data_IF_047565507048
#
_entry.id   IF_047565507048
#
_cell.length_a   1.000
_cell.length_b   1.000
_cell.length_c   1.000
_cell.angle_alpha   90.00
_cell.angle_beta   90.00
_cell.angle_gamma   90.00
#
_symmetry.space_group_name_H-M   'P 1'
#
loop_
_entity.id
_entity.type
_entity.pdbx_description
1 polymer ?
#
# COMPACT_ATOMS: atom_id res chain seq x y z
N UNK A 1 -6.25 32.65 -17.84
CA UNK A 1 -7.50 31.75 -17.63
C UNK A 1 -8.28 32.75 -17.52
N UNK A 2 -9.41 33.01 -18.63
CA UNK A 2 -10.64 33.83 -18.90
C UNK A 2 -11.26 33.29 -20.45
N UNK A 3 -12.13 33.75 -20.17
CA UNK A 3 -13.34 33.94 -21.54
C UNK A 3 -12.72 33.99 -23.14
N UNK A 4 -11.50 35.02 -22.61
CA UNK A 4 -10.60 35.51 -23.94
C UNK A 4 -9.94 34.37 -24.23
N UNK A 5 -9.45 33.14 -23.26
CA UNK A 5 -7.93 32.49 -23.60
C UNK A 5 -7.95 31.90 -25.61
N UNK A 6 -7.07 32.22 -25.98
CA UNK A 6 -6.83 31.76 -27.09
C UNK A 6 -6.55 30.52 -27.17
N UNK A 7 -6.63 29.45 -27.82
CA UNK A 7 -6.15 28.18 -27.58
C UNK A 7 -5.02 27.98 -28.83
N UNK A 8 -3.70 27.81 -28.48
CA UNK A 8 -2.84 27.37 -29.70
C UNK A 8 -2.16 26.28 -29.76
N UNK A 9 -2.59 25.42 -31.33
CA UNK A 9 -2.58 24.20 -31.51
C UNK A 9 -1.35 24.53 -31.88
N UNK A 10 -0.09 23.57 -31.41
CA UNK A 10 1.13 23.02 -31.76
C UNK A 10 0.98 21.78 -32.39
N UNK A 11 1.95 21.96 -33.89
CA UNK A 11 2.14 20.25 -34.51
C UNK A 11 3.03 19.31 -33.74
N UNK A 12 2.88 18.54 -33.53
CA UNK A 12 3.91 17.55 -33.11
C UNK A 12 4.22 16.78 -33.66
N UNK A 13 5.15 16.16 -33.48
CA UNK A 13 5.80 15.20 -34.64
C UNK A 13 5.06 13.83 -33.95
N UNK A 14 5.28 12.67 -34.89
CA UNK A 14 4.49 11.22 -34.17
C UNK A 14 5.30 10.98 -33.15
N UNK A 15 4.56 10.67 -32.00
CA UNK A 15 4.71 9.81 -30.32
C UNK A 15 4.06 9.19 -30.18
N UNK A 16 3.88 8.48 -29.32
CA UNK A 16 3.41 7.41 -28.54
C UNK A 16 3.59 7.99 -26.85
N UNK A 17 2.02 8.45 -26.98
CA UNK A 17 1.55 8.75 -25.12
C UNK A 17 1.43 7.49 -24.49
N UNK A 18 2.22 7.07 -22.98
CA UNK A 18 1.77 6.77 -22.28
C UNK A 18 1.14 7.18 -21.00
N UNK A 19 -0.01 7.16 -20.24
CA UNK A 19 -0.33 7.69 -19.34
C UNK A 19 -1.03 6.40 -18.15
N UNK A 20 -0.84 6.80 -16.96
CA UNK A 20 -0.93 6.27 -15.67
C UNK A 20 -1.70 6.87 -14.78
N UNK A 21 -2.94 6.25 -14.33
CA UNK A 21 -3.87 6.76 -13.14
C UNK A 21 -3.88 6.03 -12.01
N UNK A 22 -4.01 6.32 -10.90
CA UNK A 22 -4.93 5.72 -9.38
C UNK A 22 -6.22 5.86 -9.57
N UNK A 23 -7.11 6.34 -9.95
CA UNK A 23 -8.01 7.09 -10.20
C UNK A 23 -8.99 6.59 -11.75
N UNK A 24 -8.88 5.67 -11.69
CA UNK A 24 -9.38 5.56 -13.28
C UNK A 24 -10.72 6.06 -13.64
N UNK A 25 -11.59 5.18 -12.68
CA UNK A 25 -13.21 6.23 -12.53
C UNK A 25 -13.03 7.51 -12.88
N UNK A 26 -11.92 8.36 -12.67
CA UNK A 26 -12.34 9.59 -12.54
C UNK A 26 -12.02 10.02 -14.03
N UNK A 27 -11.50 9.59 -15.01
CA UNK A 27 -11.40 9.79 -15.89
C UNK A 27 -12.37 9.87 -17.48
N UNK A 28 -12.73 10.21 -17.97
CA UNK A 28 -14.16 11.12 -19.06
C UNK A 28 -13.77 9.84 -19.97
N UNK A 29 -14.96 9.43 -20.04
CA UNK A 29 -15.57 8.42 -21.62
C UNK A 29 -14.35 8.57 -22.57
N UNK A 30 -14.63 9.32 -22.85
CA UNK A 30 -13.61 10.24 -24.42
C UNK A 30 -12.37 10.68 -24.18
N UNK A 31 -11.71 10.30 -22.91
CA UNK A 31 -10.20 10.15 -23.07
C UNK A 31 -9.85 8.89 -22.87
N UNK A 32 -10.37 7.89 -22.05
CA UNK A 32 -10.23 6.87 -21.80
C UNK A 32 -10.43 6.22 -23.33
N UNK A 33 -11.10 6.40 -24.31
CA UNK A 33 -11.45 5.84 -25.11
C UNK A 33 -10.42 6.23 -26.76
N UNK A 34 -9.56 7.20 -26.00
CA UNK A 34 -8.71 7.69 -26.86
C UNK A 34 -7.35 6.41 -26.67
N UNK A 35 -7.17 6.05 -25.78
CA UNK A 35 -6.44 4.97 -25.80
C UNK A 35 -6.27 3.45 -26.30
N UNK A 36 -5.71 3.29 -27.13
CA UNK A 36 -6.13 2.02 -27.51
C UNK A 36 -5.61 0.53 -26.77
N UNK A 37 -4.75 1.16 -25.72
CA UNK A 37 -4.57 -0.05 -24.52
C UNK A 37 -4.78 0.13 -23.97
N UNK A 38 -5.49 -0.79 -22.65
CA UNK A 38 -5.50 -0.08 -21.47
C UNK A 38 -5.47 -1.23 -20.78
N UNK A 39 -4.57 -1.51 -19.67
CA UNK A 39 -3.94 -2.10 -18.74
C UNK A 39 -4.65 -1.98 -17.04
N UNK A 40 -4.35 -2.77 -16.58
CA UNK A 40 -4.80 -2.56 -15.20
C UNK A 40 -3.44 -3.44 -14.80
N UNK A 41 -2.88 -2.93 -13.97
CA UNK A 41 -1.66 -3.02 -12.63
C UNK A 41 -2.07 -3.81 -11.40
N UNK A 42 -1.31 -4.65 -11.48
CA UNK A 42 -1.87 -5.79 -9.82
C UNK A 42 -0.80 -5.57 -8.90
N UNK A 43 -1.12 -5.82 -8.10
CA UNK A 43 -0.16 -6.06 -6.83
C UNK A 43 1.27 -7.17 -7.45
N UNK A 44 2.23 -7.30 -7.13
CA UNK A 44 3.41 -8.11 -6.89
C UNK A 44 3.40 -9.60 -6.03
N UNK A 45 3.57 -10.74 -6.61
CA UNK A 45 3.52 -11.95 -5.80
C UNK A 45 4.93 -11.41 -4.57
N UNK A 46 4.80 -12.09 -3.86
CA UNK A 46 5.67 -12.69 -2.84
C UNK A 46 6.92 -12.57 -3.71
N UNK A 47 7.03 -13.88 -4.46
CA UNK A 47 8.28 -14.37 -5.42
C UNK A 47 8.89 -13.36 -6.20
N UNK A 48 8.05 -12.47 -7.23
CA UNK A 48 8.32 -11.60 -8.07
C UNK A 48 8.79 -10.28 -7.01
N UNK A 49 8.64 -9.87 -5.90
CA UNK A 49 8.70 -9.04 -5.06
C UNK A 49 10.51 -9.40 -4.95
N UNK A 50 10.60 -10.81 -4.24
CA UNK A 50 11.82 -11.15 -3.36
C UNK A 50 12.54 -11.47 -4.80
N UNK A 51 12.60 -11.56 -6.17
CA UNK A 51 13.25 -11.34 -6.71
C UNK A 51 13.49 -9.60 -7.29
N UNK A 52 13.18 -8.87 -7.50
CA UNK A 52 12.82 -7.21 -7.23
C UNK A 52 14.47 -6.94 -6.10
N UNK A 53 13.92 -7.67 -4.85
CA UNK A 53 14.68 -7.10 -3.86
C UNK A 53 15.85 -7.38 -4.16
N UNK A 54 16.31 -8.73 -4.37
CA UNK A 54 17.66 -9.53 -4.58
C UNK A 54 18.07 -8.97 -5.67
N UNK A 55 17.65 -8.41 -7.03
CA UNK A 55 18.17 -7.59 -7.93
C UNK A 55 18.40 -6.48 -7.28
N UNK A 56 17.47 -5.49 -6.36
CA UNK A 56 18.02 -4.36 -5.90
C UNK A 56 19.05 -4.15 -5.11
N UNK A 57 19.41 -5.33 -4.43
CA UNK A 57 20.37 -5.56 -3.14
C UNK A 57 21.73 -5.60 -4.13
N UNK A 58 21.78 -6.84 -4.75
CA UNK A 58 23.02 -6.51 -6.16
C UNK A 58 23.27 -5.70 -6.16
N UNK A 59 22.65 -4.64 -6.98
CA UNK A 59 22.70 -3.05 -7.54
C UNK A 59 23.88 -2.21 -6.69
N UNK A 60 23.15 -2.16 -5.10
CA UNK A 60 23.83 -1.76 -3.56
C UNK A 60 25.06 -2.08 -3.42
N UNK A 61 25.15 -3.51 -4.10
CA UNK A 61 26.82 -4.14 -3.35
C UNK A 61 26.41 -5.01 -1.65
N UNK A 62 25.01 -4.92 -1.48
CA UNK A 62 24.38 -5.54 -0.15
C UNK A 62 24.63 -6.47 -0.23
N UNK A 63 25.16 -7.41 0.57
CA UNK A 63 25.15 -8.93 0.99
C UNK A 63 23.63 -9.40 1.27
N UNK A 64 23.27 -10.30 0.82
CA UNK A 64 21.71 -10.83 1.11
C UNK A 64 21.79 -12.42 0.93
N UNK A 65 20.54 -12.69 2.04
CA UNK A 65 20.43 -14.32 1.78
C UNK A 65 18.96 -14.37 0.93
N UNK A 66 18.54 -15.53 0.62
CA UNK A 66 17.42 -15.75 -0.01
C UNK A 66 16.10 -15.48 1.15
N UNK A 67 16.27 -16.08 2.47
CA UNK A 67 15.34 -15.84 3.06
C UNK A 67 15.03 -14.36 3.65
N UNK A 68 16.36 -13.60 3.94
CA UNK A 68 16.71 -11.88 4.04
C UNK A 68 15.69 -11.34 3.11
N UNK A 69 16.13 -11.61 1.49
CA UNK A 69 14.97 -10.96 0.75
C UNK A 69 13.53 -11.46 0.77
N UNK A 70 13.22 -12.38 0.67
CA UNK A 70 11.96 -12.93 1.12
C UNK A 70 11.38 -12.09 2.21
N UNK A 71 11.85 -11.92 3.73
CA UNK A 71 11.45 -11.28 4.77
C UNK A 71 10.91 -9.93 4.41
N UNK A 72 11.76 -9.21 3.71
CA UNK A 72 11.35 -8.13 3.29
C UNK A 72 10.06 -7.61 1.92
N UNK A 73 10.16 -8.49 0.93
CA UNK A 73 9.32 -9.05 0.24
C UNK A 73 7.64 -9.23 1.03
N UNK A 74 8.09 -9.96 1.80
CA UNK A 74 6.67 -10.56 2.63
C UNK A 74 6.21 -9.48 2.92
N UNK A 75 7.06 -8.17 3.63
CA UNK A 75 6.01 -6.89 4.39
C UNK A 75 6.12 -5.87 3.32
N UNK A 76 6.29 -5.93 2.43
CA UNK A 76 6.47 -4.98 1.44
C UNK A 76 4.88 -4.38 0.51
N UNK A 77 3.79 -5.13 1.04
CA UNK A 77 2.23 -4.94 0.39
C UNK A 77 2.35 -4.76 -1.14
N UNK A 78 2.75 -5.89 -1.30
CA UNK A 78 2.90 -5.89 -3.51
C UNK A 78 3.32 -4.88 -3.83
N UNK A 79 4.25 -4.22 -3.48
CA UNK A 79 4.50 -3.07 -3.95
C UNK A 79 5.91 -2.78 -3.99
N UNK A 80 6.53 -2.74 -5.32
CA UNK A 80 8.16 -2.70 -5.85
C UNK A 80 8.46 -1.29 -5.14
N UNK A 81 8.07 -0.30 -5.42
CA UNK A 81 8.27 1.17 -4.48
C UNK A 81 8.76 1.14 -3.22
N UNK A 82 7.70 0.09 -2.30
CA UNK A 82 7.59 -0.49 -0.64
C UNK A 82 8.68 -0.98 -0.60
N UNK A 83 9.06 -2.11 -1.18
CA UNK A 83 10.23 -3.16 -1.24
C UNK A 83 11.59 -2.42 -0.91
N UNK A 84 12.00 -1.91 -2.11
CA UNK A 84 12.78 -1.17 -2.39
C UNK A 84 13.48 0.08 -1.16
N UNK A 85 12.00 0.56 -0.74
CA UNK A 85 12.22 1.42 0.66
C UNK A 85 12.62 0.69 1.51
N UNK A 86 11.96 -0.27 2.13
CA UNK A 86 12.40 -0.71 3.27
C UNK A 86 13.71 -1.87 3.00
N UNK A 87 14.14 -2.21 1.90
CA UNK A 87 15.53 -2.64 1.79
C UNK A 87 16.46 -1.38 1.91
N UNK A 88 16.26 -0.65 2.02
CA UNK A 88 17.02 0.61 1.93
C UNK A 88 17.41 0.22 3.55
N UNK A 89 16.15 0.77 4.01
CA UNK A 89 16.23 0.69 5.59
C UNK A 89 16.65 -0.68 6.26
N UNK A 90 16.59 -1.65 5.73
CA UNK A 90 16.78 -3.07 6.36
C UNK A 90 18.32 -2.89 5.93
N UNK A 91 19.07 -2.27 4.65
CA UNK A 91 20.47 -2.61 4.47
C UNK A 91 21.51 -0.88 5.70
N UNK A 92 20.74 0.03 5.87
CA UNK A 92 21.49 0.98 6.55
C UNK A 92 21.39 0.64 8.42
N UNK A 93 20.31 -0.45 8.80
CA UNK A 93 20.41 -0.86 10.17
C UNK A 93 21.09 -2.35 9.99
N UNK A 94 21.65 -2.71 9.00
CA UNK A 94 22.32 -3.96 8.84
C UNK A 94 24.19 -3.34 9.43
N UNK A 95 23.88 -2.25 8.38
CA UNK A 95 25.70 -1.73 8.47
C UNK A 95 25.97 -0.89 9.91
N UNK A 96 25.02 -0.61 10.52
CA UNK A 96 24.96 -0.04 12.03
C UNK A 96 25.03 -1.01 12.98
N UNK A 97 24.39 -2.21 12.89
CA UNK A 97 24.02 -3.33 13.68
C UNK A 97 24.25 -4.56 13.93
N UNK A 98 24.71 -5.16 12.42
CA UNK A 98 25.40 -6.01 12.12
C UNK A 98 26.84 -5.90 11.20
N UNK A 99 27.09 -7.16 10.60
CA UNK A 99 27.84 -7.19 9.73
C UNK A 99 27.89 -6.44 8.22
N UNK A 100 26.67 -6.40 7.84
CA UNK A 100 26.31 -5.52 6.81
C UNK A 100 25.42 -6.38 5.90
N UNK A 101 25.59 -7.80 6.35
CA UNK A 101 24.89 -8.93 5.69
C UNK A 101 23.47 -8.63 5.77
N UNK A 102 22.36 -8.96 5.29
CA UNK A 102 21.01 -9.40 5.30
C UNK A 102 20.68 -10.40 5.22
N UNK A 103 20.41 -11.09 6.52
CA UNK A 103 19.57 -12.63 6.32
C UNK A 103 18.46 -12.29 6.95
N UNK A 104 17.01 -13.46 7.47
CA UNK A 104 16.11 -13.76 7.93
C UNK A 104 15.78 -12.57 9.15
N UNK A 105 16.87 -12.59 9.92
CA UNK A 105 16.58 -12.11 11.37
C UNK A 105 16.96 -10.71 11.38
N UNK A 106 18.35 -10.76 10.91
CA UNK A 106 18.85 -9.12 10.33
C UNK A 106 17.52 -8.12 9.78
N UNK A 107 16.74 -9.14 8.97
CA UNK A 107 15.48 -8.06 8.18
C UNK A 107 14.50 -7.80 9.32
N UNK A 108 14.44 -9.30 9.88
CA UNK A 108 12.89 -9.20 10.52
C UNK A 108 13.33 -7.65 11.85
N UNK A 109 14.49 -7.97 12.67
CA UNK A 109 14.73 -7.03 13.85
C UNK A 109 14.63 -5.49 13.16
N UNK A 110 15.06 -5.50 11.85
CA UNK A 110 15.01 -4.24 11.15
C UNK A 110 13.88 -3.91 10.57
N UNK A 111 12.94 -4.67 10.58
CA UNK A 111 11.53 -4.33 9.82
C UNK A 111 10.51 -3.87 11.28
N UNK A 112 10.94 -4.77 12.37
CA UNK A 112 10.05 -4.67 13.57
C UNK A 112 10.28 -3.06 14.03
N UNK A 113 11.93 -2.79 14.17
CA UNK A 113 12.40 -1.67 14.62
C UNK A 113 11.23 -0.48 13.67
N UNK A 114 11.36 -0.90 12.59
CA UNK A 114 10.56 0.51 11.57
C UNK A 114 9.02 -0.16 11.84
N UNK A 115 8.26 -0.80 12.60
CA UNK A 115 7.42 -0.87 13.03
C UNK A 115 6.40 -1.54 11.76
N UNK A 116 7.03 -2.10 10.85
CA UNK A 116 6.26 -2.98 10.11
C UNK A 116 6.31 -4.09 10.17
N UNK A 117 4.86 -4.82 10.30
CA UNK A 117 4.40 -5.94 11.14
C UNK A 117 4.71 -7.57 10.09
N UNK A 118 4.86 -8.19 10.33
CA UNK A 118 4.38 -9.36 9.85
C UNK A 118 3.89 -10.03 8.65
N UNK A 119 2.76 -8.80 8.44
CA UNK A 119 1.32 -9.21 7.37
C UNK A 119 1.64 -7.28 6.94
N UNK A 120 2.73 -6.59 7.06
CA UNK A 120 3.35 -5.41 6.29
C UNK A 120 2.62 -4.49 6.40
N UNK A 121 1.89 -4.63 8.19
CA UNK A 121 0.89 -3.66 8.32
C UNK A 121 1.88 -2.91 9.26
N UNK A 122 1.70 -0.97 9.11
CA UNK A 122 2.73 -0.03 9.63
C UNK A 122 1.70 0.30 10.54
N UNK A 123 2.43 1.93 11.49
CA UNK A 123 1.73 2.16 12.01
C UNK A 123 0.24 2.67 11.91
N UNK A 124 -0.03 3.75 10.87
CA UNK A 124 -0.57 4.53 10.37
C UNK A 124 -2.73 2.81 10.15
N UNK A 125 -1.91 2.20 9.43
CA UNK A 125 -2.50 0.74 8.83
C UNK A 125 -3.28 0.28 10.27
N UNK A 126 -2.17 -0.02 11.40
CA UNK A 126 -2.95 -0.58 12.62
C UNK A 126 -3.83 0.98 13.77
N UNK A 127 -3.48 1.81 13.17
CA UNK A 127 -4.25 2.96 13.87
C UNK A 127 -5.39 2.95 13.04
N UNK A 128 -5.97 2.38 11.55
CA UNK A 128 -6.90 2.94 11.02
C UNK A 128 -7.76 1.88 11.55
N UNK A 129 -7.04 0.56 12.01
CA UNK A 129 -7.80 -0.46 12.22
C UNK A 129 -8.30 -0.52 13.68
N UNK A 130 -7.46 0.01 14.64
CA UNK A 130 -7.84 -0.07 15.54
C UNK A 130 -8.91 0.61 15.82
N UNK A 131 -8.89 2.36 15.21
CA UNK A 131 -10.13 3.11 15.23
C UNK A 131 -11.17 2.68 14.90
N UNK A 132 -10.97 2.34 13.66
CA UNK A 132 -12.16 1.39 13.13
C UNK A 132 -12.82 0.22 14.61
N UNK A 133 -12.36 -0.42 14.68
CA UNK A 133 -13.06 -1.85 15.48
C UNK A 133 -13.17 -0.70 17.27
N UNK A 134 -12.23 -0.18 17.34
CA UNK A 134 -12.56 0.23 19.01
C UNK A 134 -13.49 1.52 18.77
N UNK A 135 -13.51 2.28 18.22
CA UNK A 135 -14.31 3.49 18.10
C UNK A 135 -15.63 3.44 17.33
N UNK A 136 -15.75 2.85 16.42
CA UNK A 136 -16.72 2.74 15.41
C UNK A 136 -17.78 1.30 15.38
N UNK A 137 -17.04 0.55 16.57
CA UNK A 137 -17.75 -0.96 16.88
C UNK A 137 -17.16 -1.59 16.18
N UNK A 138 -16.47 -1.76 14.49
CA UNK A 138 -15.97 -2.49 13.18
C UNK A 138 -16.77 -1.77 12.31
N UNK A 139 -17.42 -0.41 12.65
CA UNK A 139 -18.37 -0.09 11.63
C UNK A 139 -19.85 -0.36 11.53
N UNK A 140 -20.45 0.62 10.10
CA UNK A 140 -19.91 1.00 9.25
C UNK A 140 -19.65 2.45 9.67
N UNK A 141 -18.26 3.03 9.47
CA UNK A 141 -17.93 4.50 9.62
C UNK A 141 -17.67 4.87 8.30
N UNK A 142 -18.12 6.22 8.14
CA UNK A 142 -18.22 6.99 7.09
C UNK A 142 -16.50 7.60 7.03
N UNK A 143 -15.90 8.08 5.69
CA UNK A 143 -14.09 8.14 5.28
C UNK A 143 -13.91 9.59 6.61
N UNK A 144 -14.77 10.73 6.17
CA UNK A 144 -14.82 11.55 6.81
C UNK A 144 -14.48 11.48 8.44
N UNK A 145 -15.39 11.07 8.92
CA UNK A 145 -15.69 10.42 10.58
C UNK A 145 -14.01 9.76 10.98
N UNK A 146 -13.88 9.16 9.79
CA UNK A 146 -12.34 8.09 9.87
C UNK A 146 -11.18 9.02 10.32
N UNK A 147 -11.40 9.73 9.23
CA UNK A 147 -9.85 10.82 8.82
C UNK A 147 -10.21 11.82 10.15
N UNK A 148 -10.95 12.59 10.33
CA UNK A 148 -11.19 13.06 11.92
C UNK A 148 -10.72 13.10 13.15
N UNK A 149 -11.26 11.66 13.27
CA UNK A 149 -10.41 10.49 14.30
C UNK A 149 -9.64 10.74 14.60
N UNK A 150 -8.73 10.01 13.12
CA UNK A 150 -7.69 9.76 12.98
C UNK A 150 -6.34 11.13 12.96
N UNK A 151 -7.01 12.26 13.10
CA UNK A 151 -6.52 13.41 12.55
C UNK A 151 -5.68 13.34 11.40
N UNK A 152 -5.87 12.90 9.60
CA UNK A 152 -5.40 12.69 9.14
C UNK A 152 -6.15 13.19 8.10
N UNK A 153 -6.05 13.28 6.65
CA UNK A 153 -7.07 13.50 5.15
C UNK A 153 -7.47 12.46 4.84
N UNK A 154 -8.80 12.19 4.54
CA UNK A 154 -9.61 11.66 4.28
C UNK A 154 -9.07 11.03 2.92
N UNK A 155 -8.34 11.82 1.50
CA UNK A 155 -7.37 11.39 0.63
C UNK A 155 -6.40 10.27 0.70
N UNK A 156 -5.68 10.80 2.16
CA UNK A 156 -4.57 9.91 2.61
C UNK A 156 -5.29 8.54 3.13
N UNK A 157 -6.61 8.28 4.10
CA UNK A 157 -7.02 7.09 4.22
C UNK A 157 -7.76 6.38 2.46
N UNK A 158 -7.57 6.94 1.60
CA UNK A 158 -8.55 6.24 0.35
C UNK A 158 -7.42 6.28 -0.72
N UNK A 159 -6.47 6.59 -0.29
CA UNK A 159 -5.54 6.64 -1.63
C UNK A 159 -4.25 5.63 -0.90
N UNK A 160 -3.67 5.59 0.37
CA UNK A 160 -2.68 5.11 0.79
C UNK A 160 -3.16 4.27 1.79
N UNK A 161 -3.81 4.62 2.72
CA UNK A 161 -4.05 3.04 3.48
C UNK A 161 -5.43 1.81 3.38
N UNK A 162 -6.30 2.06 2.97
CA UNK A 162 -7.08 1.52 2.54
C UNK A 162 -7.21 0.53 1.48
N UNK A 163 -6.66 1.18 0.26
CA UNK A 163 -6.01 0.14 -1.14
C UNK A 163 -5.60 -1.44 -0.12
N UNK A 164 -4.63 -1.22 0.24
CA UNK A 164 -3.94 -2.37 1.22
C UNK A 164 -5.16 -3.09 2.02
N UNK A 165 -5.15 -2.37 3.03
CA UNK A 165 -5.91 -2.93 4.34
C UNK A 165 -7.91 -4.24 3.42
N UNK A 166 -8.07 -2.97 2.12
CA UNK A 166 -9.20 -3.94 1.53
C UNK A 166 -8.73 -5.04 0.69
N UNK A 167 -7.37 -4.86 -0.25
CA UNK A 167 -7.08 -6.31 -0.95
C UNK A 167 -6.63 -7.45 0.08
N UNK A 168 -6.08 -7.24 1.39
CA UNK A 168 -5.96 -8.07 2.75
C UNK A 168 -7.58 -8.65 2.93
N UNK A 169 -8.23 -7.88 2.79
CA UNK A 169 -9.85 -8.20 3.32
C UNK A 169 -9.66 -7.74 5.27
N UNK A 170 -8.64 -7.18 5.55
CA UNK A 170 -9.02 -6.13 6.91
C UNK A 170 -10.63 -5.32 7.17
N UNK A 171 -10.65 -4.41 5.71
CA UNK A 171 -11.72 -3.72 6.02
C UNK A 171 -12.62 -3.85 4.32
N UNK A 172 -13.75 -3.72 4.24
CA UNK A 172 -14.94 -3.63 3.22
C UNK A 172 -15.22 -1.99 3.16
N UNK A 173 -15.68 -1.75 1.68
CA UNK A 173 -16.21 -0.50 1.49
C UNK A 173 -17.54 -0.91 1.30
N UNK A 174 -18.96 -0.52 2.07
CA UNK A 174 -20.16 -0.51 1.59
C UNK A 174 -20.97 0.91 1.82
N UNK A 175 -22.20 1.13 0.93
CA UNK A 175 -22.78 2.22 0.85
C UNK A 175 -22.81 3.02 1.84
N UNK A 176 -23.22 2.51 3.10
CA UNK A 176 -22.99 2.62 4.85
C UNK A 176 -21.62 3.15 4.88
N UNK A 177 -20.52 3.27 4.25
CA UNK A 177 -18.77 3.67 5.25
C UNK A 177 -18.11 2.19 5.20
N UNK A 178 -17.12 2.50 5.95
CA UNK A 178 -16.51 1.28 6.13
C UNK A 178 -16.35 0.51 7.21
N UNK A 179 -16.27 -1.28 7.09
CA UNK A 179 -16.46 -2.14 8.34
C UNK A 179 -15.47 -3.03 8.16
N UNK A 180 -15.46 -3.44 9.58
CA UNK A 180 -13.91 -4.24 9.66
C UNK A 180 -14.51 -5.70 9.26
N UNK A 181 -13.50 -6.39 8.75
CA UNK A 181 -13.88 -8.15 8.61
C UNK A 181 -13.70 -8.58 10.06
N UNK A 182 -13.76 -9.69 9.90
CA UNK A 182 -13.17 -10.78 10.84
C UNK A 182 -11.65 -11.07 11.13
N UNK A 183 -11.13 -11.22 9.50
CA UNK A 183 -9.79 -11.07 9.79
C UNK A 183 -9.06 -9.75 10.75
N UNK A 184 -9.99 -8.21 10.89
CA UNK A 184 -9.28 -7.22 11.10
C UNK A 184 -9.19 -7.75 12.90
N UNK A 185 -10.86 -7.80 13.16
CA UNK A 185 -10.73 -8.52 14.91
C UNK A 185 -9.48 -9.80 15.28
N UNK A 186 -9.44 -10.71 13.87
CA UNK A 186 -8.62 -11.86 14.76
C UNK A 186 -6.86 -11.22 15.12
N UNK A 187 -6.49 -10.21 13.79
CA UNK A 187 -5.28 -9.46 13.52
C UNK A 187 -5.04 -8.46 15.09
N UNK A 188 -6.20 -8.03 15.64
CA UNK A 188 -6.26 -7.22 17.14
C UNK A 188 -5.99 -8.35 17.97
N UNK A 189 -6.23 -9.54 18.13
CA UNK A 189 -6.78 -10.70 18.94
C UNK A 189 -7.83 -10.19 19.26
N UNK A 190 -9.58 -9.88 19.33
CA UNK A 190 -10.01 -9.62 19.85
C UNK A 190 -11.37 -10.77 19.32
N UNK A 191 -12.56 -11.36 19.38
CA UNK A 191 -13.44 -11.67 18.53
C UNK A 191 -14.15 -11.48 17.84
N UNK A 192 -14.33 -11.90 16.89
CA UNK A 192 -15.24 -11.25 15.91
C UNK A 192 -16.33 -11.16 16.11
N UNK A 193 -17.63 -9.60 16.17
CA UNK A 193 -18.88 -9.97 16.28
C UNK A 193 -19.87 -11.35 16.08
N UNK A 194 -21.23 -11.42 16.98
CA UNK A 194 -21.54 -12.73 16.06
C UNK A 194 -22.60 -11.95 14.84
N UNK A 195 -22.44 -13.46 14.13
CA UNK A 195 -23.44 -12.85 13.02
C UNK A 195 -25.05 -11.57 13.25
N UNK A 196 -25.03 -11.14 13.16
CA UNK A 196 -26.30 -10.33 13.54
C UNK A 196 -28.07 -11.20 12.73
N UNK A 197 -28.30 -11.78 13.16
CA UNK A 197 -29.44 -12.68 12.55
C UNK A 197 -30.23 -11.96 11.33
N UNK A 198 -30.95 -11.58 10.31
CA UNK A 198 -31.08 -10.96 9.64
C UNK A 198 -32.56 -11.00 10.23
#
# INVERSE_FOLDING_TARGET
>A
EGPAARSIKLDLPPFTLVAATTRAGLLTSPLRDRFGIVQRLEFYSVEDLTHIVKRSANLMDVPMTGDGAKEIARRSRGTPRIANRLLRRVRDYAQVKGTGEINQDMAQRALDMLKVDKDGLDTLDRRYLSMLLERFDGGPAGVEALAAAMAEDSGTLEDVIEPYLIQQGYVMRTARGRIATNMAYLQFGMAPPEPKDK
#
